data_IF_502224740293
#
_entry.id   IF_502224740293
#
_cell.length_a   1.000
_cell.length_b   1.000
_cell.length_c   1.000
_cell.angle_alpha   90.00
_cell.angle_beta   90.00
_cell.angle_gamma   90.00
#
_symmetry.space_group_name_H-M   'P 1'
#
loop_
_entity.id
_entity.type
_entity.pdbx_description
1 polymer ?
#
# COMPACT_ATOMS: atom_id res chain seq x y z
N UNK A 1 20.59 2.90 16.32
CA UNK A 1 19.51 3.06 16.17
C UNK A 1 18.76 1.92 16.11
N UNK A 2 17.75 1.27 16.64
CA UNK A 2 16.99 0.33 16.40
C UNK A 2 16.54 -0.19 15.02
N UNK A 3 16.92 -1.25 14.70
CA UNK A 3 16.83 -1.33 13.53
C UNK A 3 15.40 -1.48 13.22
N UNK A 4 14.61 -0.47 12.26
CA UNK A 4 13.28 -1.01 11.94
C UNK A 4 12.11 -2.26 10.93
N UNK A 5 13.17 -2.46 9.88
CA UNK A 5 12.77 -3.76 9.21
C UNK A 5 14.07 -4.98 9.60
N UNK A 6 14.32 -6.08 9.86
CA UNK A 6 15.18 -7.24 10.09
C UNK A 6 14.52 -8.14 9.34
N UNK A 7 15.42 -7.77 8.21
CA UNK A 7 15.04 -8.78 7.00
C UNK A 7 15.59 -10.42 7.41
N UNK A 8 16.78 -10.70 8.54
CA UNK A 8 17.52 -11.80 9.23
C UNK A 8 16.50 -12.42 10.19
N UNK A 9 15.23 -11.62 10.57
CA UNK A 9 14.42 -12.19 11.81
C UNK A 9 13.73 -13.36 11.24
N UNK A 10 13.94 -14.09 12.15
CA UNK A 10 13.42 -15.79 11.55
C UNK A 10 11.89 -15.53 11.12
N UNK A 11 10.90 -14.80 11.73
CA UNK A 11 9.29 -14.68 10.93
C UNK A 11 9.57 -14.15 9.59
N UNK A 12 10.47 -13.33 8.97
CA UNK A 12 10.81 -12.88 7.43
C UNK A 12 11.22 -13.60 6.94
N UNK A 13 12.75 -14.49 7.56
CA UNK A 13 13.25 -15.28 6.67
C UNK A 13 12.58 -16.74 6.06
N UNK A 14 11.17 -17.24 7.35
CA UNK A 14 10.55 -18.51 7.40
C UNK A 14 9.84 -18.39 5.70
N UNK A 15 9.10 -16.98 5.28
CA UNK A 15 8.37 -16.97 4.45
C UNK A 15 8.82 -16.02 3.66
N UNK A 16 10.52 -15.42 3.17
CA UNK A 16 10.96 -14.08 2.47
C UNK A 16 10.37 -14.55 0.42
N UNK A 17 10.62 -16.15 0.53
CA UNK A 17 10.56 -16.33 -0.75
C UNK A 17 8.85 -16.23 -1.46
N UNK A 18 8.13 -16.60 -0.34
CA UNK A 18 6.49 -16.06 -0.65
C UNK A 18 6.06 -14.48 -1.10
N UNK A 19 6.82 -13.78 0.21
CA UNK A 19 6.71 -12.17 0.05
C UNK A 19 7.70 -11.68 -1.12
N UNK A 20 8.32 -12.35 -1.88
CA UNK A 20 9.13 -11.86 -2.89
C UNK A 20 7.79 -12.00 -4.20
N UNK A 21 6.79 -12.96 -4.43
CA UNK A 21 5.80 -13.43 -5.35
C UNK A 21 5.35 -12.49 -6.13
N UNK A 22 5.55 -12.14 -7.45
CA UNK A 22 4.23 -11.33 -8.12
C UNK A 22 3.62 -12.43 -8.93
N UNK A 23 2.34 -12.00 -8.77
CA UNK A 23 1.11 -12.86 -9.22
C UNK A 23 0.94 -12.94 -10.72
N UNK A 24 1.14 -11.33 -11.18
CA UNK A 24 0.96 -11.24 -12.09
C UNK A 24 1.67 -11.98 -13.29
N UNK A 25 3.27 -11.97 -13.05
CA UNK A 25 4.36 -12.45 -13.67
C UNK A 25 4.66 -14.04 -13.31
N UNK A 26 4.42 -14.26 -12.01
CA UNK A 26 4.42 -15.75 -11.77
C UNK A 26 6.01 -15.54 -11.31
N UNK A 27 6.73 -14.70 -11.38
CA UNK A 27 7.93 -14.36 -10.88
C UNK A 27 8.16 -13.82 -9.64
N UNK A 28 9.51 -13.02 -9.08
CA UNK A 28 9.52 -12.56 -8.40
C UNK A 28 9.52 -10.53 -8.73
N UNK A 29 8.89 -9.66 -7.49
CA UNK A 29 8.99 -8.84 -7.77
C UNK A 29 10.44 -8.00 -8.43
N UNK A 30 10.15 -6.99 -8.89
CA UNK A 30 11.52 -6.21 -9.73
C UNK A 30 11.83 -4.86 -8.84
N UNK A 31 13.01 -4.86 -9.09
CA UNK A 31 13.41 -3.10 -8.16
C UNK A 31 12.53 -2.02 -8.82
N UNK A 32 12.19 -2.28 -10.22
CA UNK A 32 11.36 -0.98 -11.03
C UNK A 32 11.92 0.14 -10.54
N UNK A 33 13.12 0.35 -9.96
CA UNK A 33 14.08 1.56 -9.68
C UNK A 33 15.74 1.35 -9.96
N UNK A 34 16.23 2.22 -9.10
CA UNK A 34 18.09 2.12 -9.69
C UNK A 34 17.49 1.15 -8.50
N UNK A 35 18.82 -0.06 -8.28
CA UNK A 35 19.12 -0.75 -7.42
C UNK A 35 20.65 -0.43 -7.04
N UNK A 36 20.59 -0.13 -5.09
CA UNK A 36 21.65 -0.44 -4.91
C UNK A 36 23.33 -0.43 -5.33
N UNK A 37 24.13 1.00 -5.34
CA UNK A 37 25.33 0.31 -6.04
C UNK A 37 26.01 -0.93 -5.52
N UNK A 38 26.12 -1.05 -4.45
CA UNK A 38 26.73 -2.18 -3.50
C UNK A 38 26.29 -4.08 -4.41
N UNK A 39 25.24 -3.47 -4.55
CA UNK A 39 24.64 -5.10 -5.67
C UNK A 39 25.59 -5.16 -6.52
N UNK A 40 26.32 -3.97 -7.22
CA UNK A 40 26.97 -3.87 -8.60
C UNK A 40 28.03 -4.54 -8.00
N UNK A 41 28.85 -4.25 -7.03
CA UNK A 41 30.03 -4.43 -6.95
C UNK A 41 30.36 -6.46 -6.13
N UNK A 42 29.16 -6.92 -5.94
CA UNK A 42 29.12 -7.83 -5.09
C UNK A 42 28.08 -9.23 -5.88
N UNK A 43 27.58 -8.77 -7.01
CA UNK A 43 26.56 -9.87 -7.71
C UNK A 43 27.43 -9.81 -9.20
N UNK A 44 27.25 -11.21 -9.89
CA UNK A 44 28.14 -11.76 -10.98
C UNK A 44 27.75 -10.96 -12.11
N UNK A 45 26.33 -11.04 -11.55
CA UNK A 45 25.68 -10.47 -13.14
C UNK A 45 25.09 -8.79 -12.67
N UNK A 46 25.22 -8.15 -14.04
CA UNK A 46 24.62 -6.44 -13.61
C UNK A 46 23.61 -6.72 -13.03
N UNK A 47 22.82 -5.83 -11.55
CA UNK A 47 21.54 -5.23 -11.02
C UNK A 47 20.88 -4.58 -11.59
N UNK A 48 19.99 -4.52 -11.97
CA UNK A 48 18.71 -3.23 -12.99
C UNK A 48 17.57 -3.08 -12.61
N UNK A 49 17.22 -1.86 -12.95
CA UNK A 49 15.81 -1.99 -12.35
C UNK A 49 14.89 -3.03 -13.14
N UNK A 50 14.92 -3.71 -13.70
CA UNK A 50 14.25 -4.72 -14.57
C UNK A 50 14.76 -6.08 -13.63
N UNK A 51 15.62 -6.08 -13.01
CA UNK A 51 16.20 -6.97 -12.28
C UNK A 51 15.56 -7.80 -11.10
N UNK A 52 14.99 -8.77 -10.89
CA UNK A 52 14.01 -9.94 -9.83
C UNK A 52 15.01 -9.33 -8.99
N UNK A 53 14.40 -8.78 -7.16
CA UNK A 53 14.47 -9.01 -6.28
C UNK A 53 14.60 -10.46 -5.58
N UNK A 54 16.15 -10.93 -5.02
CA UNK A 54 16.34 -11.86 -5.05
C UNK A 54 16.59 -12.16 -3.18
N UNK A 55 16.24 -13.58 -2.48
CA UNK A 55 16.97 -13.84 -1.59
C UNK A 55 18.44 -14.32 -1.19
N UNK A 56 18.96 -14.07 -2.41
CA UNK A 56 19.83 -13.98 -2.55
C UNK A 56 20.90 -12.83 -2.04
N UNK A 57 20.22 -11.58 -2.87
CA UNK A 57 20.67 -10.62 -2.62
C UNK A 57 20.32 -9.67 -1.37
N UNK A 58 19.12 -10.30 -0.44
CA UNK A 58 19.02 -10.01 0.81
C UNK A 58 19.48 -10.45 1.58
N UNK A 59 20.26 -11.78 1.44
CA UNK A 59 21.26 -12.47 2.30
C UNK A 59 22.09 -12.18 2.46
N UNK A 60 23.05 -10.77 1.84
CA UNK A 60 24.06 -10.20 2.14
C UNK A 60 24.34 -9.69 3.38
N UNK A 61 25.04 -10.34 4.28
CA UNK A 61 25.29 -10.22 5.77
C UNK A 61 26.02 -8.70 6.05
N UNK A 62 26.62 -8.11 5.12
CA UNK A 62 27.20 -7.05 5.16
C UNK A 62 26.70 -5.78 4.65
N UNK A 63 25.50 -5.88 3.65
CA UNK A 63 24.75 -4.95 3.03
C UNK A 63 23.63 -4.53 3.55
N UNK A 64 23.07 -3.77 3.96
CA UNK A 64 21.49 -3.67 3.90
C UNK A 64 21.24 -3.38 2.54
N UNK A 65 20.68 -3.92 1.64
CA UNK A 65 20.14 -3.89 0.70
C UNK A 65 18.82 -3.03 0.30
N UNK A 66 18.05 -3.22 1.07
CA UNK A 66 16.32 -2.68 1.21
C UNK A 66 16.50 -2.19 2.64
N UNK A 67 16.17 -0.83 2.36
CA UNK A 67 16.41 -0.08 3.81
C UNK A 67 14.91 0.79 3.72
N UNK A 68 13.86 0.69 5.04
CA UNK A 68 13.14 1.56 4.96
C UNK A 68 13.67 3.35 4.44
N UNK A 69 13.19 3.98 3.97
CA UNK A 69 13.08 5.57 3.46
C UNK A 69 14.04 6.27 4.65
N UNK A 70 14.13 6.38 5.74
CA UNK A 70 14.72 6.98 7.32
C UNK A 70 15.88 6.33 7.50
N UNK A 71 16.33 5.39 6.84
CA UNK A 71 17.62 4.70 7.29
C UNK A 71 18.23 5.04 5.93
N UNK A 72 18.12 5.55 4.97
CA UNK A 72 18.82 5.67 3.39
C UNK A 72 19.50 7.32 3.43
N UNK A 73 20.46 7.31 3.10
CA UNK A 73 20.88 8.61 3.19
C UNK A 73 20.60 9.75 2.56
N UNK A 74 20.62 10.56 3.33
CA UNK A 74 20.19 11.99 2.86
C UNK A 74 19.82 12.35 1.21
N UNK A 75 21.26 12.17 0.63
CA UNK A 75 21.20 12.54 -1.51
C UNK A 75 20.33 11.61 -1.50
N UNK A 76 20.26 10.44 -1.41
CA UNK A 76 19.46 8.94 -1.81
C UNK A 76 17.85 9.14 -1.41
N UNK A 77 17.51 9.97 -0.71
CA UNK A 77 16.14 10.76 -0.11
C UNK A 77 15.46 11.34 -0.66
N UNK A 78 16.63 12.36 -1.37
CA UNK A 78 16.10 13.81 -1.82
C UNK A 78 16.00 13.53 -3.80
N UNK A 79 16.98 12.99 -3.97
CA UNK A 79 17.04 12.03 -5.53
C UNK A 79 15.90 11.06 -5.38
N UNK A 80 15.64 10.04 -4.33
CA UNK A 80 13.80 9.87 -4.97
C UNK A 80 13.42 10.63 -4.24
N UNK A 81 12.94 11.67 -4.14
CA UNK A 81 11.79 12.58 -3.93
C UNK A 81 11.44 13.73 -5.02
N UNK A 82 12.78 13.79 -5.81
CA UNK A 82 12.98 14.66 -6.92
C UNK A 82 12.47 13.63 -8.20
N UNK A 83 13.12 12.76 -8.08
CA UNK A 83 13.10 11.73 -9.64
C UNK A 83 11.58 10.94 -9.43
N UNK A 84 11.44 10.62 -8.54
CA UNK A 84 10.13 9.12 -8.08
C UNK A 84 8.70 10.03 -7.19
N UNK A 85 9.10 11.32 -6.91
CA UNK A 85 7.75 11.98 -6.27
C UNK A 85 7.78 11.05 -4.83
N UNK A 86 8.92 10.75 -4.27
CA UNK A 86 8.96 9.65 -3.09
C UNK A 86 8.35 10.61 -1.51
N UNK A 87 6.88 11.00 -1.43
CA UNK A 87 6.71 11.94 0.16
C UNK A 87 6.03 10.56 0.82
N UNK A 88 6.76 10.36 1.98
CA UNK A 88 5.72 10.03 3.34
C UNK A 88 5.14 10.85 4.08
N UNK A 89 3.84 10.37 4.65
CA UNK A 89 2.82 10.89 5.59
C UNK A 89 3.69 10.45 6.66
N UNK A 90 3.79 11.63 7.66
CA UNK A 90 3.92 11.42 9.29
C UNK A 90 3.11 10.53 10.04
N UNK A 91 3.47 9.86 10.55
CA UNK A 91 2.34 8.60 11.69
C UNK A 91 0.74 9.46 11.96
N UNK A 92 0.89 11.24 12.87
CA UNK A 92 0.01 11.79 13.33
C UNK A 92 -0.75 12.06 11.42
N UNK A 93 -0.48 12.29 10.52
CA UNK A 93 -1.27 12.51 9.12
C UNK A 93 -2.16 11.45 9.20
N UNK A 94 -1.50 10.41 8.84
CA UNK A 94 -1.86 8.64 8.68
C UNK A 94 -2.99 8.70 9.84
N UNK A 95 -2.65 9.11 10.67
CA UNK A 95 -3.92 8.70 12.00
C UNK A 95 -4.90 9.32 11.61
N UNK A 96 -5.15 10.87 11.11
CA UNK A 96 -6.15 11.66 11.22
C UNK A 96 -6.74 11.04 9.55
N UNK A 97 -6.36 10.82 8.65
CA UNK A 97 -6.62 9.91 7.25
C UNK A 97 -7.77 8.50 7.63
N UNK A 98 -7.17 7.86 8.71
CA UNK A 98 -7.53 6.97 8.93
C UNK A 98 -8.86 7.22 9.80
N UNK A 99 -8.54 7.81 10.80
CA UNK A 99 -9.80 8.50 11.68
C UNK A 99 -11.09 8.64 10.78
N UNK A 100 -10.64 9.77 9.83
CA UNK A 100 -11.84 10.07 9.01
C UNK A 100 -12.45 9.16 7.96
N UNK A 101 -11.54 7.64 7.33
CA UNK A 101 -12.22 6.85 7.08
C UNK A 101 -12.98 6.10 8.04
N UNK A 102 -12.73 5.67 8.99
CA UNK A 102 -13.57 5.14 9.95
C UNK A 102 -14.67 5.44 10.79
N UNK A 103 -14.86 7.04 10.52
CA UNK A 103 -15.91 7.85 10.99
C UNK A 103 -17.01 7.82 9.85
N UNK A 104 -16.33 7.49 9.18
CA UNK A 104 -17.37 7.55 7.47
C UNK A 104 -18.09 6.01 7.87
N UNK A 105 -16.93 4.82 7.94
CA UNK A 105 -17.85 3.48 8.33
C UNK A 105 -18.86 3.93 9.34
N UNK A 106 -18.82 4.23 10.87
CA UNK A 106 -19.29 4.07 11.38
C UNK A 106 -20.59 4.81 11.33
N UNK A 107 -20.39 5.87 10.69
CA UNK A 107 -21.58 6.48 10.15
C UNK A 107 -22.62 6.16 9.43
N UNK A 108 -21.94 5.35 8.48
CA UNK A 108 -22.71 4.23 7.22
C UNK A 108 -23.24 3.23 8.42
N UNK A 109 -23.35 2.71 9.50
CA UNK A 109 -23.85 2.24 10.42
C UNK A 109 -25.14 3.09 11.37
N UNK A 110 -25.37 4.48 11.12
CA UNK A 110 -26.14 4.87 11.87
C UNK A 110 -25.29 5.14 13.28
N UNK A 111 -24.21 5.06 13.39
CA UNK A 111 -23.38 5.20 14.84
C UNK A 111 -23.25 6.58 15.18
N UNK A 112 -23.63 6.76 16.77
CA UNK A 112 -22.98 7.98 16.86
C UNK A 112 -21.72 8.72 16.84
N UNK A 113 -21.56 9.81 16.69
CA UNK A 113 -20.24 10.74 16.27
C UNK A 113 -18.92 10.07 17.07
N UNK A 114 -19.20 9.54 18.28
CA UNK A 114 -18.34 9.21 19.51
C UNK A 114 -17.96 7.42 19.42
N UNK A 115 -18.80 6.69 18.55
CA UNK A 115 -18.64 5.62 17.97
C UNK A 115 -17.34 5.43 16.97
N UNK A 116 -16.88 4.39 17.50
CA UNK A 116 -15.29 4.00 16.88
C UNK A 116 -14.29 4.62 17.03
N UNK A 117 -14.47 5.58 18.18
CA UNK A 117 -13.23 6.37 18.07
C UNK A 117 -11.72 5.50 18.51
N UNK A 118 -10.49 5.22 17.62
CA UNK A 118 -9.86 4.81 17.89
C UNK A 118 -8.35 5.45 18.55
N UNK A 119 -8.29 6.67 18.41
CA UNK A 119 -7.34 7.63 18.72
C UNK A 119 -8.09 8.92 19.02
N UNK A 120 -7.91 9.86 19.92
CA UNK A 120 -7.78 11.40 19.76
C UNK A 120 -6.56 12.42 19.73
N UNK A 121 -6.92 12.79 18.38
CA UNK A 121 -6.49 13.99 17.86
C UNK A 121 -5.47 14.99 18.01
N UNK A 122 -3.91 14.76 18.48
CA UNK A 122 -3.42 15.90 18.82
C UNK A 122 -2.66 16.82 17.78
N UNK A 123 -2.26 18.15 17.88
CA UNK A 123 -1.82 18.79 16.52
C UNK A 123 -0.43 18.53 15.48
N UNK A 124 0.20 17.59 16.48
CA UNK A 124 1.41 16.76 15.71
C UNK A 124 1.13 14.77 16.43
N UNK A 125 0.51 14.58 16.65
CA UNK A 125 0.02 13.10 17.32
C UNK A 125 -1.30 12.83 17.62
N UNK A 126 -1.39 11.87 18.85
CA UNK A 126 -2.75 10.88 18.92
C UNK A 126 -2.48 10.92 20.30
N UNK A 127 -3.52 10.76 20.60
CA UNK A 127 -3.62 9.47 22.13
C UNK A 127 -4.72 8.68 21.87
N UNK A 128 -3.93 7.30 22.22
CA UNK A 128 -4.78 5.64 21.94
C UNK A 128 -6.02 6.25 22.63
N UNK A 129 -6.99 5.89 22.43
CA UNK A 129 -8.65 5.30 22.93
C UNK A 129 -8.31 4.32 23.57
N UNK A 130 -8.17 3.87 25.49
CA UNK A 130 -7.41 2.72 25.37
C UNK A 130 -8.79 1.51 25.81
N UNK A 131 -9.84 2.52 25.69
CA UNK A 131 -11.41 1.63 26.28
C UNK A 131 -11.74 1.08 24.95
N UNK A 132 -11.89 -0.66 24.91
CA UNK A 132 -12.77 -0.83 23.53
C UNK A 132 -13.44 -0.48 23.01
N UNK A 133 -13.18 -0.70 21.27
CA UNK A 133 -14.01 -0.20 20.29
C UNK A 133 -15.78 -0.37 20.67
N UNK A 134 -16.76 0.36 20.64
CA UNK A 134 -17.90 0.45 20.68
C UNK A 134 -18.72 0.08 19.34
N UNK A 135 -18.91 -0.98 19.05
CA UNK A 135 -19.96 -1.21 18.03
C UNK A 135 -20.96 -1.36 17.94
N UNK A 136 -22.16 -0.42 17.25
CA UNK A 136 -23.62 -0.61 16.77
C UNK A 136 -23.79 -2.09 16.80
N UNK A 137 -24.88 -2.58 17.85
CA UNK A 137 -25.86 -3.90 17.54
C UNK A 137 -26.42 -3.53 16.21
N UNK A 138 -26.19 -4.76 14.94
CA UNK A 138 -26.73 -4.53 13.82
C UNK A 138 -27.70 -5.81 13.92
N UNK A 139 -29.11 -5.48 12.58
CA UNK A 139 -30.02 -6.78 12.95
C UNK A 139 -30.02 -7.77 11.76
N UNK A 140 -28.51 -7.34 11.50
CA UNK A 140 -27.67 -8.90 10.22
C UNK A 140 -27.31 -9.86 11.48
N UNK A 141 -27.09 -11.20 10.61
CA UNK A 141 -26.52 -12.50 10.99
C UNK A 141 -24.69 -12.12 11.17
N UNK A 142 -24.38 -11.23 10.79
CA UNK A 142 -22.72 -10.73 11.01
C UNK A 142 -22.74 -9.41 12.24
N UNK A 143 -22.16 -9.89 13.27
CA UNK A 143 -21.85 -8.46 14.34
C UNK A 143 -20.81 -7.59 13.33
N UNK A 144 -21.16 -6.05 13.68
CA UNK A 144 -20.89 -5.08 13.41
C UNK A 144 -19.09 -5.37 13.05
N UNK A 145 -18.74 -5.44 14.03
CA UNK A 145 -17.03 -5.48 14.16
C UNK A 145 -16.27 -6.66 13.18
N UNK A 146 -16.51 -7.43 12.70
CA UNK A 146 -16.41 -8.53 12.08
C UNK A 146 -17.23 -7.75 10.32
N UNK A 147 -17.81 -7.32 10.43
CA UNK A 147 -18.54 -6.32 9.21
C UNK A 147 -16.68 -5.13 8.56
N UNK A 148 -16.95 -4.43 10.37
CA UNK A 148 -15.45 -3.51 9.91
C UNK A 148 -14.46 -4.31 9.45
N UNK A 149 -13.80 -5.40 10.10
CA UNK A 149 -12.21 -6.42 9.73
C UNK A 149 -12.66 -7.01 8.51
N UNK A 150 -14.20 -6.86 7.80
CA UNK A 150 -13.71 -7.64 6.18
C UNK A 150 -14.01 -6.63 5.53
N UNK A 151 -13.81 -4.95 5.89
CA UNK A 151 -13.90 -4.28 4.55
C UNK A 151 -13.03 -3.75 4.01
N UNK A 152 -13.00 -4.14 2.80
CA UNK A 152 -12.00 -3.79 1.91
C UNK A 152 -11.29 -2.61 1.56
N UNK A 153 -10.27 -2.44 2.26
CA UNK A 153 -9.33 -0.84 1.82
C UNK A 153 -8.07 -1.30 1.61
N UNK A 154 -8.04 -0.01 0.48
CA UNK A 154 -7.06 -0.08 -0.70
C UNK A 154 -5.90 1.22 0.20
N UNK A 155 -4.97 1.09 0.06
CA UNK A 155 -3.59 2.25 0.10
C UNK A 155 -3.16 2.34 -1.68
N UNK A 156 -3.18 3.30 -1.88
CA UNK A 156 -2.80 3.76 -3.64
C UNK A 156 -1.39 4.27 -3.35
N UNK A 157 -0.61 3.79 -4.04
CA UNK A 157 1.41 4.12 -4.04
C UNK A 157 1.50 3.56 -2.63
N UNK A 158 1.39 3.01 -1.99
CA UNK A 158 1.48 2.32 -0.48
C UNK A 158 2.64 2.95 -0.14
N UNK A 159 3.76 2.91 -0.82
CA UNK A 159 5.30 3.16 -0.62
C UNK A 159 5.92 1.93 0.57
N UNK A 160 6.24 2.07 1.87
CA UNK A 160 6.64 1.34 2.78
C UNK A 160 5.03 0.72 3.65
N UNK A 161 3.61 1.10 3.04
CA UNK A 161 2.63 0.98 4.01
C UNK A 161 2.25 2.09 5.02
N UNK A 162 2.47 3.00 5.27
CA UNK A 162 2.36 3.76 6.72
C UNK A 162 0.94 4.21 7.09
N UNK A 163 -0.13 3.93 6.31
CA UNK A 163 -1.69 3.67 6.31
C UNK A 163 -2.04 2.55 6.46
N UNK A 164 -1.62 1.67 6.33
CA UNK A 164 -1.51 0.03 6.25
C UNK A 164 -1.49 -0.43 7.67
N UNK A 165 0.08 -0.18 8.02
CA UNK A 165 0.78 -0.72 8.81
C UNK A 165 2.15 0.55 9.75
N UNK A 166 1.72 1.12 11.13
CA UNK A 166 1.67 1.98 11.70
C UNK A 166 3.39 1.48 12.82
N UNK A 167 4.03 0.48 12.28
CA UNK A 167 4.92 -0.02 13.40
C UNK A 167 6.40 1.33 13.58
N UNK A 168 6.35 1.97 13.07
CA UNK A 168 7.29 3.20 13.21
C UNK A 168 6.47 3.88 12.04
N UNK A 169 6.83 5.74 12.61
CA UNK A 169 6.76 6.69 11.66
C UNK A 169 7.56 7.18 10.76
N UNK A 170 7.28 6.76 9.44
CA UNK A 170 8.00 6.49 8.48
C UNK A 170 8.82 8.21 7.88
N UNK A 171 8.38 9.34 8.54
CA UNK A 171 9.08 10.40 8.36
C UNK A 171 10.03 10.33 9.74
N UNK A 172 10.22 9.81 11.00
CA UNK A 172 11.20 10.27 11.93
C UNK A 172 11.72 8.85 12.10
N UNK A 173 11.21 7.81 11.81
CA UNK A 173 11.83 5.82 11.98
C UNK A 173 11.65 6.18 13.93
N UNK A 174 10.65 6.26 14.40
CA UNK A 174 10.73 6.68 16.13
C UNK A 174 9.29 5.05 15.79
N UNK A 175 9.84 3.96 16.68
CA UNK A 175 9.45 2.42 17.05
C UNK A 175 8.02 3.52 17.77
N UNK A 176 6.78 2.97 16.94
CA UNK A 176 5.47 2.72 17.37
C UNK A 176 5.41 1.62 18.21
N UNK A 177 4.99 1.34 19.41
CA UNK A 177 4.08 0.18 20.56
C UNK A 177 2.99 -0.28 20.19
N UNK A 178 2.51 -1.57 19.43
CA UNK A 178 1.63 -2.54 19.13
C UNK A 178 0.20 -1.75 19.92
N UNK A 179 0.16 -1.03 21.34
CA UNK A 179 -0.98 -0.43 21.99
C UNK A 179 -1.52 1.01 21.09
N UNK A 180 -0.39 1.50 20.40
CA UNK A 180 -0.37 2.85 19.93
C UNK A 180 -0.47 3.15 18.39
N UNK A 181 -0.72 1.82 18.15
CA UNK A 181 -0.55 1.56 16.23
C UNK A 181 -1.58 2.27 15.45
N UNK A 182 -1.62 3.17 14.21
CA UNK A 182 -2.85 3.34 13.93
C UNK A 182 -3.00 3.16 12.64
N UNK A 183 -1.96 2.28 11.65
CA UNK A 183 -2.68 1.66 10.65
C UNK A 183 -3.88 0.79 10.40
N UNK A 184 -4.24 0.78 9.45
CA UNK A 184 -5.66 0.26 8.90
C UNK A 184 -5.83 -1.53 9.38
N UNK A 185 -4.18 -2.17 9.03
CA UNK A 185 -4.42 -3.59 9.83
C UNK A 185 -3.97 -3.27 11.25
N UNK A 186 -3.41 -2.85 11.77
CA UNK A 186 -3.11 -2.41 12.82
C UNK A 186 -4.81 -2.30 13.71
N UNK A 187 -5.57 -1.45 13.27
CA UNK A 187 -6.91 -1.23 14.07
C UNK A 187 -7.60 -2.53 13.99
N UNK A 188 -7.73 -3.04 12.83
CA UNK A 188 -8.12 -4.38 12.61
C UNK A 188 -8.25 -5.48 13.06
N UNK A 189 -6.75 -5.46 13.61
CA UNK A 189 -6.15 -6.50 14.40
C UNK A 189 -6.27 -6.23 16.02
N UNK A 190 -6.36 -4.88 16.45
CA UNK A 190 -6.94 -4.27 18.12
C UNK A 190 -8.36 -4.86 17.67
N UNK A 191 -9.54 -4.54 16.94
CA UNK A 191 -10.30 -4.97 16.79
C UNK A 191 -10.67 -6.22 16.81
N UNK A 192 -9.89 -7.39 16.51
CA UNK A 192 -9.86 -8.77 16.61
C UNK A 192 -9.65 -9.41 17.98
N UNK A 193 -8.71 -8.33 18.77
CA UNK A 193 -8.18 -8.76 19.70
C UNK A 193 -9.08 -7.97 21.04
N UNK A 194 -9.89 -7.58 20.53
CA UNK A 194 -10.68 -6.79 21.84
C UNK A 194 -11.81 -7.88 21.91
N UNK A 195 -12.73 -8.56 20.29
CA UNK A 195 -13.73 -9.32 20.50
C UNK A 195 -13.45 -10.36 20.23
N UNK A 196 -12.70 -11.03 20.00
CA UNK A 196 -12.06 -12.71 20.04
C UNK A 196 -11.87 -12.88 21.13
N UNK A 197 -12.70 -14.49 21.59
CA UNK A 197 -12.66 -15.09 23.39
C UNK A 197 -11.22 -15.97 22.85
N UNK A 198 -11.14 -16.80 21.54
CA UNK A 198 -10.39 -18.31 21.85
C UNK A 198 -8.85 -17.58 20.55
N UNK A 199 -8.08 -18.38 20.81
CA UNK A 199 -7.02 -17.98 19.98
C UNK A 199 -6.82 -18.52 17.98
N UNK A 200 -7.74 -19.56 18.37
CA UNK A 200 -8.32 -19.85 17.06
C UNK A 200 -9.57 -19.22 16.30
N UNK A 201 -10.71 -18.46 17.01
CA UNK A 201 -11.39 -17.41 16.89
C UNK A 201 -10.49 -16.08 16.24
N UNK A 202 -9.41 -15.72 16.94
CA UNK A 202 -8.48 -14.83 16.85
C UNK A 202 -7.74 -14.58 15.47
N UNK A 203 -7.16 -15.92 15.44
CA UNK A 203 -6.44 -16.29 13.99
C UNK A 203 -7.17 -16.39 12.69
N UNK A 204 -8.75 -16.92 12.87
CA UNK A 204 -9.92 -17.06 11.80
C UNK A 204 -10.05 -14.98 11.30
N UNK A 205 -9.58 -14.43 12.47
CA UNK A 205 -10.06 -12.91 12.50
C UNK A 205 -9.29 -12.10 11.82
N UNK A 206 -8.18 -12.25 12.48
CA UNK A 206 -7.10 -11.90 11.75
C UNK A 206 -6.41 -11.96 10.25
N UNK A 207 -7.01 -13.35 10.33
CA UNK A 207 -6.67 -13.54 8.50
C UNK A 207 -7.73 -12.98 7.75
N UNK A 208 -8.65 -12.60 8.27
CA UNK A 208 -10.13 -11.78 7.43
C UNK A 208 -9.24 -10.13 7.41
N UNK A 209 -8.80 -9.94 8.36
CA UNK A 209 -8.05 -8.52 8.50
C UNK A 209 -6.96 -8.19 7.22
N UNK A 210 -6.37 -9.49 7.34
CA UNK A 210 -4.94 -9.39 6.32
C UNK A 210 -5.67 -9.66 4.64
N UNK A 211 -6.54 -10.17 4.76
CA UNK A 211 -7.41 -10.54 3.27
C UNK A 211 -8.13 -9.00 2.87
N UNK A 212 -8.44 -8.52 4.01
CA UNK A 212 -9.29 -7.13 3.43
C UNK A 212 -8.71 -5.93 3.77
N UNK A 213 -7.08 -5.80 3.30
CA UNK A 213 -5.82 -5.11 3.18
C UNK A 213 -5.61 -4.93 2.28
N UNK A 214 -5.53 -3.98 1.61
CA UNK A 214 -4.70 -4.05 0.01
C UNK A 214 -3.86 -2.88 -0.06
N UNK A 215 -2.61 -3.10 -0.77
CA UNK A 215 -1.81 -2.04 -1.37
C UNK A 215 -1.49 -2.05 -2.73
N UNK A 216 -0.99 -1.07 -3.20
CA UNK A 216 0.13 -1.43 -4.64
C UNK A 216 1.12 -0.55 -4.75
N UNK A 217 2.12 -0.76 -5.09
CA UNK A 217 3.32 -0.11 -5.26
C UNK A 217 4.10 0.37 -6.24
N UNK A 218 5.03 0.49 -7.16
CA UNK A 218 5.60 0.66 -8.63
C UNK A 218 7.34 -0.06 -7.92
N UNK A 219 7.76 0.71 -7.03
CA UNK A 219 9.11 0.32 -6.62
C UNK A 219 8.90 -0.65 -5.50
N UNK A 220 9.68 -1.88 -6.13
CA UNK A 220 10.34 -3.38 -5.58
C UNK A 220 10.72 -2.96 -3.98
N UNK A 221 11.51 -2.24 -3.88
CA UNK A 221 11.98 -2.34 -2.99
C UNK A 221 11.08 -1.57 -1.55
N UNK A 222 10.47 -1.02 -2.04
CA UNK A 222 9.22 0.05 -1.18
C UNK A 222 8.08 -0.98 -0.82
N UNK A 223 7.79 -1.84 -1.73
CA UNK A 223 6.77 -2.79 -1.86
C UNK A 223 7.20 -4.42 -1.04
N UNK A 224 8.27 -4.64 -1.39
CA UNK A 224 9.05 -5.46 -0.29
C UNK A 224 8.62 -5.10 1.18
N UNK A 225 9.39 -3.97 1.80
CA UNK A 225 8.80 -3.02 3.13
C UNK A 225 7.48 -3.41 3.50
N UNK A 226 6.86 -2.55 2.28
CA UNK A 226 5.68 -2.87 3.21
C UNK A 226 4.42 -4.52 3.60
N UNK A 227 5.17 -5.34 2.38
CA UNK A 227 4.77 -6.53 2.94
C UNK A 227 5.05 -7.25 3.86
N UNK A 228 6.62 -7.12 4.73
CA UNK A 228 7.45 -7.39 6.01
C UNK A 228 6.69 -6.42 6.62
N UNK A 229 6.30 -5.37 6.63
CA UNK A 229 5.33 -4.41 7.56
C UNK A 229 4.35 -5.30 8.14
N UNK A 230 3.38 -5.27 6.96
CA UNK A 230 2.59 -5.99 7.04
C UNK A 230 2.08 -7.40 7.95
N UNK A 231 3.29 -8.43 7.61
CA UNK A 231 4.21 -9.55 8.28
C UNK A 231 3.87 -9.37 9.77
N UNK A 232 5.30 -8.38 9.81
CA UNK A 232 5.24 -8.38 11.76
C UNK A 232 4.38 -7.56 12.32
N UNK A 233 3.36 -6.80 11.62
CA UNK A 233 2.03 -6.28 12.25
C UNK A 233 1.50 -7.57 12.69
N UNK A 234 1.04 -8.72 11.98
CA UNK A 234 0.47 -9.44 12.33
C UNK A 234 0.87 -10.86 13.10
N UNK A 235 2.85 -10.35 13.59
CA UNK A 235 3.24 -11.60 14.12
C UNK A 235 2.90 -11.03 15.53
N UNK A 236 3.24 -9.38 15.40
CA UNK A 236 3.59 -8.99 16.75
C UNK A 236 1.97 -8.63 17.17
N UNK A 237 1.05 -8.40 16.67
CA UNK A 237 -0.57 -8.71 17.62
C UNK A 237 -0.91 -9.57 17.96
N UNK A 238 -0.14 -11.09 17.18
CA UNK A 238 -0.36 -12.13 18.19
C UNK A 238 0.22 -12.43 19.67
N UNK A 239 1.42 -12.13 19.64
CA UNK A 239 2.37 -11.95 20.50
C UNK A 239 2.02 -10.87 21.50
N UNK A 240 1.60 -9.95 21.28
CA UNK A 240 0.53 -9.11 22.39
C UNK A 240 -0.27 -9.43 22.92
N UNK A 241 -1.17 -10.36 22.05
CA UNK A 241 -2.71 -11.15 22.85
C UNK A 241 -2.14 -12.27 23.39
N UNK A 242 -1.68 -13.26 22.66
CA UNK A 242 -1.28 -14.51 23.18
C UNK A 242 -0.12 -14.95 23.93
N UNK A 243 0.73 -13.72 24.21
CA UNK A 243 2.35 -14.44 24.46
C UNK A 243 2.93 -14.92 23.74
N UNK A 244 3.00 -15.09 22.62
CA UNK A 244 3.84 -16.35 22.17
C UNK A 244 3.98 -16.21 20.26
N UNK A 245 5.15 -16.36 19.82
CA UNK A 245 5.30 -16.04 18.39
C UNK A 245 4.46 -16.89 17.44
N UNK A 246 4.30 -16.12 16.67
CA UNK A 246 3.71 -16.96 15.36
C UNK A 246 4.54 -18.41 14.97
N UNK A 247 4.29 -19.47 14.67
CA UNK A 247 5.00 -20.41 13.81
C UNK A 247 4.64 -20.63 12.58
N UNK A 248 6.15 -20.84 11.62
CA UNK A 248 5.80 -20.75 10.37
C UNK A 248 5.08 -21.37 9.68
N UNK A 249 4.05 -22.20 9.84
CA UNK A 249 2.72 -22.61 9.38
C UNK A 249 1.66 -21.74 9.38
N UNK A 250 1.76 -21.01 10.60
CA UNK A 250 1.03 -19.83 10.69
C UNK A 250 0.90 -18.52 9.38
N UNK A 251 2.51 -18.74 9.58
CA UNK A 251 2.84 -17.15 8.52
C UNK A 251 2.74 -17.87 7.48
N UNK A 252 2.85 -18.63 7.26
CA UNK A 252 2.83 -19.26 5.50
C UNK A 252 1.42 -18.57 5.18
N UNK A 253 0.14 -18.86 5.06
CA UNK A 253 -0.91 -18.26 4.53
C UNK A 253 -0.79 -16.92 4.86
N UNK A 254 -0.62 -16.70 5.62
CA UNK A 254 -0.40 -15.38 6.03
C UNK A 254 0.27 -14.40 4.80
N UNK A 255 1.87 -14.97 4.74
CA UNK A 255 2.56 -13.72 4.03
C UNK A 255 2.27 -14.60 2.26
N UNK A 256 1.65 -15.76 2.15
CA UNK A 256 0.73 -16.00 0.80
C UNK A 256 -0.44 -14.49 0.33
N UNK A 257 -1.13 -14.33 1.58
CA UNK A 257 -2.28 -13.29 1.50
C UNK A 257 -1.97 -11.91 1.44
N UNK A 258 -0.95 -11.84 2.19
CA UNK A 258 0.36 -10.29 2.01
C UNK A 258 0.25 -10.45 0.45
N UNK A 259 1.21 -11.12 -0.05
CA UNK A 259 1.91 -11.52 -1.65
C UNK A 259 0.82 -10.69 -2.85
N UNK A 260 -0.26 -11.87 -2.17
CA UNK A 260 -1.19 -11.33 -3.30
C UNK A 260 -1.88 -9.72 -3.40
N UNK A 261 -2.59 -9.60 -2.22
CA UNK A 261 -2.84 -7.65 -1.65
C UNK A 261 -2.09 -6.39 -1.45
N UNK A 262 -0.89 -7.00 -1.72
CA UNK A 262 0.10 -6.19 -2.00
C UNK A 262 1.18 -6.61 -3.39
N UNK A 263 0.68 -5.63 -4.21
CA UNK A 263 0.84 -5.91 -5.81
C UNK A 263 2.21 -5.26 -6.07
N UNK A 264 2.54 -5.32 -7.33
CA UNK A 264 3.51 -4.51 -7.93
C UNK A 264 2.51 -3.74 -9.35
N UNK A 265 2.83 -2.43 -8.92
CA UNK A 265 1.89 -2.11 -10.26
C UNK A 265 2.58 -0.76 -10.48
N UNK A 266 2.53 -0.15 -12.05
CA UNK A 266 2.63 1.14 -12.58
C UNK A 266 1.32 1.32 -12.30
N UNK A 267 0.97 2.58 -11.73
CA UNK A 267 -0.84 3.01 -11.45
C UNK A 267 -0.83 4.12 -12.25
N UNK A 268 0.01 4.33 -13.06
CA UNK A 268 -0.60 5.14 -14.74
C UNK A 268 -0.92 4.35 -15.44
N UNK A 269 -0.49 3.07 -15.56
CA UNK A 269 -0.80 2.42 -16.59
C UNK A 269 -1.58 0.88 -16.34
N UNK A 270 -1.74 1.11 -15.22
CA UNK A 270 -2.27 -0.30 -14.43
C UNK A 270 -1.44 -1.32 -14.78
N UNK A 271 -0.59 -2.06 -15.03
CA UNK A 271 0.46 -3.09 -15.76
C UNK A 271 1.68 -3.30 -14.80
N UNK A 272 2.29 -3.91 -14.79
CA UNK A 272 3.23 -4.41 -14.33
C UNK A 272 4.58 -3.41 -14.43
N UNK A 273 5.21 -2.88 -13.73
CA UNK A 273 6.47 -1.99 -14.05
C UNK A 273 7.32 -3.28 -15.04
N UNK A 274 7.94 -2.01 -16.06
CA UNK A 274 8.98 -2.43 -17.16
C UNK A 274 8.06 -2.51 -18.80
N UNK A 275 7.02 -2.77 -18.59
CA UNK A 275 6.36 -2.87 -19.91
C UNK A 275 5.82 -1.86 -20.83
N UNK A 276 6.06 -1.59 -22.08
CA UNK A 276 5.33 0.02 -22.62
C UNK A 276 4.10 -0.48 -22.75
N UNK A 277 3.00 0.71 -22.57
CA UNK A 277 1.33 0.28 -23.02
C UNK A 277 1.93 0.21 -25.19
N UNK A 278 0.86 -0.66 -25.07
CA UNK A 278 0.88 -1.16 -26.52
C UNK A 278 0.35 -0.03 -27.41
N UNK A 279 0.95 0.98 -27.89
CA UNK A 279 0.33 2.23 -29.09
C UNK A 279 -1.29 1.19 -29.17
N UNK A 280 -2.55 2.46 -29.01
CA UNK A 280 -3.36 2.04 -29.78
C UNK A 280 -4.10 2.48 -30.97
N UNK A 281 -2.79 2.42 -31.88
CA UNK A 281 -3.05 2.78 -32.81
C UNK A 281 -1.46 2.54 -33.15
N UNK A 282 -0.98 1.72 -34.46
CA UNK A 282 0.15 1.22 -35.51
C UNK A 282 0.25 2.53 -36.54
N UNK A 283 0.18 3.49 -35.97
CA UNK A 283 1.24 4.74 -36.62
C UNK A 283 2.45 3.92 -36.50
N UNK A 284 3.01 3.04 -37.74
CA UNK A 284 4.15 2.84 -38.45
C UNK A 284 4.96 4.18 -38.31
N UNK A 285 6.09 4.47 -37.42
CA UNK A 285 6.77 5.64 -37.74
C UNK A 285 7.96 4.83 -38.58
N UNK A 286 8.25 5.51 -39.31
CA UNK A 286 9.15 5.65 -40.73
C UNK A 286 10.38 4.96 -39.99
N UNK A 287 10.50 5.69 -38.68
CA UNK A 287 11.75 5.96 -38.03
C UNK A 287 12.14 4.52 -37.00
N UNK A 288 11.06 4.08 -36.59
CA UNK A 288 11.38 2.61 -36.22
C UNK A 288 11.62 1.20 -37.39
N UNK A 289 11.95 1.54 -38.27
CA UNK A 289 12.20 0.86 -39.55
C UNK A 289 14.02 0.18 -39.87
N UNK A 290 14.63 1.70 -39.34
CA UNK A 290 15.90 1.98 -39.52
C UNK A 290 17.02 1.64 -37.92
N UNK A 291 16.55 2.15 -37.07
CA UNK A 291 16.89 1.24 -35.44
C UNK A 291 16.49 -0.18 -35.35
N UNK A 292 17.30 -1.08 -34.45
CA UNK A 292 17.22 -2.01 -33.91
C UNK A 292 16.72 -1.41 -32.75
N UNK A 293 15.70 -0.95 -32.15
CA UNK A 293 14.86 -1.37 -30.91
C UNK A 293 14.42 -2.62 -30.73
N UNK A 294 15.06 -2.53 -29.03
CA UNK A 294 15.28 -4.62 -28.48
C UNK A 294 13.76 -4.26 -28.24
N UNK A 295 13.12 -5.34 -28.68
CA UNK A 295 11.52 -5.84 -28.50
C UNK A 295 11.25 -5.51 -27.44
N UNK A 296 10.34 -4.42 -26.71
CA UNK A 296 10.33 -4.52 -25.45
C UNK A 296 8.92 -5.32 -25.14
N UNK A 297 9.20 -5.95 -23.84
CA UNK A 297 8.41 -6.94 -23.19
C UNK A 297 6.73 -6.56 -23.09
N UNK A 298 5.96 -7.38 -23.54
CA UNK A 298 4.47 -7.08 -23.82
C UNK A 298 4.19 -6.79 -22.46
N UNK A 299 3.32 -5.97 -22.47
CA UNK A 299 2.33 -5.09 -20.89
C UNK A 299 1.53 -6.25 -20.14
N UNK A 300 2.13 -6.28 -19.10
CA UNK A 300 1.29 -7.59 -18.12
C UNK A 300 0.08 -6.75 -17.38
N UNK A 301 -1.26 -7.37 -17.74
CA UNK A 301 -2.20 -6.68 -16.61
C UNK A 301 -1.59 -7.28 -15.25
N UNK A 302 -2.30 -6.79 -13.69
CA UNK A 302 -2.11 -6.73 -12.82
C UNK A 302 -3.52 -7.43 -12.27
N UNK A 303 -2.70 -8.90 -11.41
CA UNK A 303 -3.91 -9.47 -11.21
C UNK A 303 -3.91 -9.17 -9.97
N UNK A 304 -5.49 -9.02 -9.08
CA UNK A 304 -5.65 -9.68 -7.87
C UNK A 304 -6.63 -10.79 -7.30
N UNK A 305 -6.64 -10.54 -5.99
CA UNK A 305 -7.37 -11.59 -5.60
C UNK A 305 -8.93 -11.38 -4.90
N UNK A 306 -9.88 -11.78 -4.61
CA UNK A 306 -11.18 -11.28 -4.44
C UNK A 306 -11.35 -11.88 -3.47
N UNK A 307 -11.06 -12.12 -1.90
CA UNK A 307 -11.11 -13.13 -0.76
C UNK A 307 -12.68 -13.43 -0.60
N UNK A 308 -13.42 -12.33 -0.87
CA UNK A 308 -15.07 -12.50 -0.57
C UNK A 308 -15.49 -13.87 -1.15
N UNK A 309 -15.32 -14.25 -2.08
CA UNK A 309 -15.62 -15.73 -3.09
C UNK A 309 -14.49 -16.62 -2.67
N UNK A 310 -15.07 -17.59 -2.24
CA UNK A 310 -14.62 -19.22 -1.91
C UNK A 310 -13.43 -18.84 -1.03
N UNK A 311 -13.20 -20.48 -0.05
CA UNK A 311 -12.56 -20.74 0.44
C UNK A 311 -10.87 -20.22 0.44
N UNK A 312 -10.88 -20.16 -0.89
CA UNK A 312 -9.50 -19.39 -1.72
C UNK A 312 -9.54 -18.07 -3.08
N UNK A 313 -10.45 -17.38 -2.73
CA UNK A 313 -10.58 -16.31 -3.49
C UNK A 313 -10.87 -16.65 -4.43
N UNK A 314 -11.19 -15.52 -5.00
CA UNK A 314 -11.34 -15.98 -6.92
C UNK A 314 -9.98 -14.53 -7.14
N UNK A 315 -9.02 -15.12 -8.61
CA UNK A 315 -8.43 -14.29 -9.33
C UNK A 315 -8.96 -13.38 -9.81
N UNK A 316 -8.44 -12.09 -10.56
CA UNK A 316 -8.92 -11.27 -11.42
C UNK A 316 -8.15 -10.18 -12.06
N UNK A 317 -8.09 -9.49 -13.34
CA UNK A 317 -7.36 -8.36 -13.13
C UNK A 317 -7.77 -7.15 -12.79
N UNK A 318 -6.96 -6.09 -12.04
CA UNK A 318 -7.11 -4.84 -11.44
C UNK A 318 -8.51 -4.43 -12.62
N UNK A 319 -7.50 -4.31 -13.51
CA UNK A 319 -8.36 -3.25 -14.76
C UNK A 319 -9.67 -3.28 -14.64
N UNK A 320 -10.51 -5.25 -14.50
CA UNK A 320 -11.65 -5.26 -14.62
C UNK A 320 -12.79 -4.94 -13.48
N UNK A 321 -12.10 -4.11 -12.21
CA UNK A 321 -12.81 -3.97 -11.10
C UNK A 321 -13.11 -2.24 -11.05
N UNK A 322 -12.17 -1.75 -11.58
CA UNK A 322 -11.86 -0.18 -12.82
C UNK A 322 -13.61 0.04 -13.71
N UNK A 323 -13.90 -1.42 -14.80
CA UNK A 323 -14.94 -1.39 -15.53
C UNK A 323 -16.03 -1.79 -15.06
N UNK A 324 -16.25 -1.99 -13.62
CA UNK A 324 -17.27 -2.20 -12.86
C UNK A 324 -17.63 -3.79 -13.24
N UNK A 325 -16.88 -4.52 -14.47
CA UNK A 325 -17.36 -5.83 -14.87
C UNK A 325 -17.41 -7.07 -13.77
N UNK A 326 -16.88 -6.59 -12.17
CA UNK A 326 -16.57 -7.63 -11.44
C UNK A 326 -17.28 -7.34 -10.55
N UNK A 327 -17.72 -8.13 -9.54
CA UNK A 327 -18.40 -8.35 -8.49
C UNK A 327 -17.12 -7.81 -6.89
N UNK A 328 -15.91 -7.77 -6.93
CA UNK A 328 -15.00 -7.29 -6.55
C UNK A 328 -15.09 -5.52 -6.48
N UNK A 329 -15.23 -4.65 -4.85
CA UNK A 329 -15.13 -3.31 -4.73
C UNK A 329 -14.32 -3.21 -3.22
N UNK A 330 -13.48 -2.33 -3.81
CA UNK A 330 -13.22 -1.51 -2.65
C UNK A 330 -13.75 -0.89 -1.73
N UNK A 331 -14.19 -0.84 -0.72
CA UNK A 331 -14.55 0.07 0.44
C UNK A 331 -14.29 1.83 0.39
N UNK A 332 -12.83 1.74 0.84
CA UNK A 332 -12.23 2.28 1.28
C UNK A 332 -10.90 2.36 0.64
N UNK A 333 -10.71 3.97 -0.21
CA UNK A 333 -9.14 3.98 -0.71
C UNK A 333 -8.89 5.21 0.11
N UNK A 334 -7.44 5.13 0.58
CA UNK A 334 -6.39 5.91 1.11
C UNK A 334 -5.15 5.98 0.04
N UNK A 335 -4.39 7.43 -0.01
CA UNK A 335 -2.81 7.37 -0.09
C UNK A 335 -2.73 9.03 -0.30
N UNK A 336 -1.22 8.96 -0.13
CA UNK A 336 -0.41 9.60 -0.75
C UNK A 336 0.16 10.05 -1.98
N UNK A 337 -0.25 9.66 -3.25
CA UNK A 337 0.33 9.42 -4.73
C UNK A 337 1.44 10.31 -5.07
N UNK A 338 2.25 10.01 -6.09
CA UNK A 338 3.50 10.89 -6.25
C UNK A 338 2.44 12.27 -7.21
N UNK A 339 3.84 13.36 -6.50
CA UNK A 339 2.74 14.82 -6.92
C UNK A 339 3.50 15.05 -8.66
N UNK A 340 4.23 14.38 -9.00
CA UNK A 340 4.90 15.27 -10.54
C UNK A 340 5.37 14.29 -10.73
N UNK A 341 5.54 14.02 -12.36
CA UNK A 341 6.59 12.76 -13.10
C UNK A 341 7.89 13.92 -13.70
N UNK A 342 9.18 13.78 -13.34
CA UNK A 342 9.94 14.26 -14.29
C UNK A 342 10.07 14.07 -15.55
N UNK A 343 9.76 15.05 -16.61
CA UNK A 343 10.53 14.46 -18.04
C UNK A 343 11.78 14.24 -18.14
N UNK A 344 12.63 13.57 -18.63
CA UNK A 344 13.72 13.49 -18.69
C UNK A 344 14.54 14.47 -19.59
N UNK A 345 13.90 15.24 -20.02
CA UNK A 345 15.18 16.81 -20.89
C UNK A 345 15.32 17.28 -19.64
N UNK A 346 16.84 17.94 -20.14
CA UNK A 346 17.25 19.20 -19.22
C UNK A 346 16.54 20.57 -19.58
N UNK A 347 15.98 20.89 -18.70
CA UNK A 347 14.64 22.11 -18.81
C UNK A 347 13.46 21.52 -18.13
N UNK A 348 13.30 20.46 -18.22
CA UNK A 348 11.60 19.82 -18.33
C UNK A 348 10.92 20.91 -16.86
N UNK A 349 9.82 20.90 -17.65
CA UNK A 349 8.31 21.08 -16.43
C UNK A 349 8.25 20.12 -15.69
N UNK A 350 8.15 19.82 -14.51
CA UNK A 350 7.48 18.53 -13.82
C UNK A 350 6.28 18.89 -14.23
N UNK A 351 5.45 17.61 -14.66
CA UNK A 351 3.94 17.50 -14.80
C UNK A 351 3.69 17.15 -13.50
N UNK A 352 2.39 17.33 -13.08
CA UNK A 352 1.43 17.21 -11.95
C UNK A 352 0.68 15.45 -12.60
N UNK A 353 1.08 14.71 -11.79
CA UNK A 353 0.39 13.08 -12.33
C UNK A 353 -0.37 12.78 -10.90
N UNK A 354 -0.87 13.37 -9.85
CA UNK A 354 -1.18 13.09 -8.61
C UNK A 354 -3.09 13.29 -9.11
N UNK A 355 -3.34 14.18 -10.04
CA UNK A 355 -5.09 14.00 -10.41
C UNK A 355 -4.74 13.11 -11.36
N UNK A 356 -4.24 12.21 -11.96
CA UNK A 356 -4.82 10.94 -12.97
C UNK A 356 -4.95 9.78 -11.78
N UNK A 357 -3.99 9.71 -10.48
CA UNK A 357 -4.32 8.72 -9.76
C UNK A 357 -5.86 9.00 -8.69
N UNK A 358 -6.14 10.60 -8.44
CA UNK A 358 -7.42 10.73 -8.32
C UNK A 358 -8.36 10.14 -8.98
N UNK A 359 -8.69 10.61 -10.14
CA UNK A 359 -9.28 10.24 -11.31
C UNK A 359 -9.67 8.54 -11.41
N UNK A 360 -8.68 7.74 -11.72
CA UNK A 360 -8.76 6.30 -11.90
C UNK A 360 -9.13 5.48 -10.06
N UNK A 361 -8.79 6.65 -9.13
CA UNK A 361 -9.19 5.83 -8.13
C UNK A 361 -11.17 6.01 -7.84
N UNK A 362 -11.49 7.46 -9.04
CA UNK A 362 -12.77 7.69 -8.78
C UNK A 362 -13.84 6.34 -9.43
N UNK A 363 -13.12 5.87 -10.31
CA UNK A 363 -13.59 4.57 -11.21
C UNK A 363 -13.58 3.88 -10.12
N UNK A 364 -12.90 3.45 -9.48
CA UNK A 364 -12.90 1.96 -8.33
C UNK A 364 -14.43 2.01 -7.57
N UNK A 365 -14.84 3.37 -7.72
CA UNK A 365 -16.14 3.85 -7.40
C UNK A 365 -16.46 3.39 -5.33
N UNK A 366 -15.38 3.73 -4.95
CA UNK A 366 -15.29 3.57 -3.14
C UNK A 366 -16.33 3.96 -2.75
N UNK A 367 -16.65 3.70 -1.55
CA UNK A 367 -17.45 3.93 -0.21
C UNK A 367 -16.96 5.75 -0.02
N UNK A 368 -15.82 5.46 0.29
CA UNK A 368 -15.18 7.11 0.86
C UNK A 368 -13.97 6.96 0.03
N UNK A 369 -13.28 7.56 -0.37
CA UNK A 369 -11.63 7.93 -0.46
C UNK A 369 -10.86 9.31 -0.05
N UNK A 370 -9.81 9.36 0.82
CA UNK A 370 -9.28 10.45 1.03
C UNK A 370 -7.47 10.67 0.73
N UNK A 371 -7.12 11.58 0.55
CA UNK A 371 -5.67 11.75 -0.23
C UNK A 371 -5.14 12.81 0.46
N UNK A 372 -3.61 12.86 0.35
CA UNK A 372 -3.16 13.86 0.37
C UNK A 372 -2.60 14.49 -1.39
N UNK A 373 -2.59 15.43 -1.41
CA UNK A 373 -2.34 16.09 -2.52
C UNK A 373 -1.83 17.76 -2.41
N UNK A 374 -0.92 17.92 -3.41
CA UNK A 374 -0.42 19.73 -3.56
C UNK A 374 -1.76 20.46 -3.59
N UNK A 375 -1.87 21.72 -2.92
CA UNK A 375 -3.24 22.29 -3.03
C UNK A 375 -2.52 23.20 -4.24
N UNK A 376 -1.79 23.25 -5.09
CA UNK A 376 -1.63 23.66 -6.46
C UNK A 376 -2.64 23.64 -7.37
N UNK A 377 -3.51 22.51 -7.53
CA UNK A 377 -4.60 22.90 -7.98
C UNK A 377 -5.63 23.46 -7.99
N UNK A 378 -5.58 24.26 -7.01
CA UNK A 378 -6.76 25.33 -6.46
C UNK A 378 -6.58 26.35 -7.52
N UNK A 379 -5.31 27.01 -7.81
CA UNK A 379 -5.26 28.08 -9.00
C UNK A 379 -4.91 27.59 -10.40
N UNK A 380 -4.95 25.97 -10.41
CA UNK A 380 -5.19 25.77 -12.26
C UNK A 380 -3.90 25.57 -12.97
N UNK A 381 -3.31 25.74 -13.91
CA UNK A 381 -2.28 25.83 -14.79
C UNK A 381 -1.83 24.66 -14.98
N UNK A 382 -0.51 24.11 -15.84
CA UNK A 382 0.36 22.85 -15.96
C UNK A 382 -1.07 21.56 -15.91
N UNK A 383 -1.98 22.03 -17.19
CA UNK A 383 -2.94 20.29 -17.44
C UNK A 383 -3.63 20.35 -16.51
N UNK A 384 -4.17 21.49 -14.90
CA UNK A 384 -4.90 21.01 -13.82
C UNK A 384 -5.86 21.43 -14.07
N UNK A 385 -6.62 22.94 -15.07
CA UNK A 385 -7.41 23.61 -15.04
C UNK A 385 -8.65 22.18 -14.99
N UNK A 386 -8.73 21.35 -16.27
CA UNK A 386 -9.77 20.39 -15.91
C UNK A 386 -10.08 19.58 -14.50
N UNK A 387 -9.10 18.79 -14.12
CA UNK A 387 -9.11 18.97 -12.79
C UNK A 387 -9.51 19.66 -11.96
N UNK A 388 -9.56 20.98 -11.60
CA UNK A 388 -9.49 21.95 -10.75
C UNK A 388 -11.23 22.25 -11.11
N UNK A 389 -11.53 21.95 -12.43
CA UNK A 389 -13.24 22.05 -12.32
C UNK A 389 -14.60 21.12 -12.06
N UNK A 390 -13.66 20.10 -12.18
CA UNK A 390 -14.11 18.56 -12.04
C UNK A 390 -14.14 18.59 -10.26
N UNK A 391 -12.64 18.69 -9.49
CA UNK A 391 -13.00 18.46 -8.58
C UNK A 391 -13.96 20.14 -7.48
N UNK A 392 -14.15 21.26 -8.08
CA UNK A 392 -14.75 22.09 -7.66
C UNK A 392 -16.29 21.77 -7.33
N UNK A 393 -16.20 21.01 -8.75
CA UNK A 393 -18.22 20.32 -9.12
C UNK A 393 -19.10 19.35 -8.45
N UNK A 394 -18.04 18.56 -8.06
CA UNK A 394 -17.95 17.16 -7.17
C UNK A 394 -18.26 17.23 -5.99
N UNK A 395 -19.76 16.85 -6.23
CA UNK A 395 -20.68 17.20 -4.41
C UNK A 395 -20.60 16.13 -3.65
N UNK A 396 -19.54 14.98 -4.11
CA UNK A 396 -18.82 14.08 -3.09
C UNK A 396 -17.85 14.54 -2.51
N UNK A 397 -17.29 15.93 -2.33
CA UNK A 397 -16.42 16.04 -1.45
C UNK A 397 -16.99 16.68 -0.64
N UNK A 398 -16.61 16.09 0.74
CA UNK A 398 -17.36 15.98 2.42
C UNK A 398 -15.94 16.84 2.88
N UNK A 399 -14.73 16.75 2.95
CA UNK A 399 -14.00 17.49 3.66
C UNK A 399 -13.08 18.17 3.12
N UNK A 400 -12.36 19.39 3.23
CA UNK A 400 -10.63 19.58 2.73
C UNK A 400 -10.02 20.37 3.84
N UNK A 401 -8.78 19.74 3.97
CA UNK A 401 -7.81 20.09 5.05
C UNK A 401 -6.68 20.68 3.95
N UNK A 402 -6.45 22.28 4.59
CA UNK A 402 -5.18 22.89 4.02
C UNK A 402 -4.37 23.14 5.38
#
# INVERSE_FOLDING_TARGET
>A
MEQLIDFHAPEVQAVLDTLLKDHSTGKNIIWATDPPEELQTVMYEPVTDRSQITTQQLGLTHYEVVLPRMMKQTDTQQQRTRKKGEVFSPAWVCNKMNNALDADWFRGLGAEESAGQFTVELPQGWQTVETPVQFPVCGGRTPAWVQYVQSYRLEVTCGEAPFLASRYDAATGEMIPVARRIGILDRKLRVVSENAATEDEWRKYATHAVQSTYGYEYQGDNLLLARVNLLLTYAEHLQARWQRKPTKEELQPIATIISWNLWQMDGLHLSVPGGKPQPETEQLDLFSMFGAAEPQPPTVSCKVKNWRKGSHGTTQNFETIQEGSTSMKFDYVIGNPPYQEVDGGSGASATPVYNKFIEETKTLNPTAMSFIIPAKWYSGGKGLDKFREQMLNDKRMAVLVD
#
